data_IF_820474050365
#
_entry.id   IF_820474050365
#
_cell.length_a   1.000
_cell.length_b   1.000
_cell.length_c   1.000
_cell.angle_alpha   90.00
_cell.angle_beta   90.00
_cell.angle_gamma   90.00
#
_symmetry.space_group_name_H-M   'P 1'
#
loop_
_entity.id
_entity.type
_entity.pdbx_description
1 polymer ?
#
# COMPACT_ATOMS: atom_id res chain seq x y z
N UNK A 1 24.55 43.64 8.35
CA UNK A 1 24.42 42.32 8.74
C UNK A 1 25.34 41.40 9.00
N UNK A 2 25.04 40.86 10.16
CA UNK A 2 26.69 39.92 9.88
C UNK A 2 26.48 38.51 8.87
N UNK A 3 28.02 37.88 8.70
CA UNK A 3 27.85 37.18 7.75
C UNK A 3 27.44 35.53 8.43
N UNK A 4 27.08 35.46 9.11
CA UNK A 4 26.45 34.37 10.51
C UNK A 4 25.00 34.93 10.11
N UNK A 5 24.57 35.86 9.96
CA UNK A 5 22.94 36.01 9.76
C UNK A 5 22.33 35.63 7.96
N UNK A 6 23.44 36.00 7.03
CA UNK A 6 23.16 35.66 5.80
C UNK A 6 23.63 34.21 5.83
N UNK A 7 24.18 33.51 6.35
CA UNK A 7 24.39 31.89 6.11
C UNK A 7 23.23 31.21 6.82
N UNK A 8 23.01 31.52 7.88
CA UNK A 8 21.34 31.45 8.54
C UNK A 8 20.28 31.54 7.86
N UNK A 9 19.82 32.56 7.26
CA UNK A 9 18.97 32.81 5.94
C UNK A 9 19.17 31.99 4.74
N UNK A 10 20.15 31.85 4.24
CA UNK A 10 20.30 30.54 3.24
C UNK A 10 20.19 29.37 3.73
N UNK A 11 20.51 29.01 4.87
CA UNK A 11 19.99 27.46 5.68
C UNK A 11 18.47 27.40 5.42
N UNK A 12 17.40 28.14 6.30
CA UNK A 12 16.41 28.51 6.36
C UNK A 12 15.90 28.68 4.75
N UNK A 13 16.19 29.48 3.87
CA UNK A 13 15.53 29.22 2.55
C UNK A 13 15.54 27.70 1.48
N UNK A 14 17.10 27.13 1.93
CA UNK A 14 17.56 26.16 1.23
C UNK A 14 16.30 24.58 2.05
N UNK A 15 16.23 24.82 3.42
CA UNK A 15 15.45 24.40 4.03
C UNK A 15 13.42 24.08 3.47
N UNK A 16 13.20 25.51 3.09
CA UNK A 16 12.04 25.63 2.47
C UNK A 16 11.62 25.24 0.91
N UNK A 17 12.81 25.46 0.58
CA UNK A 17 12.75 25.05 -0.66
C UNK A 17 12.54 23.41 -1.14
N UNK A 18 12.98 22.56 0.10
CA UNK A 18 13.15 21.24 0.17
C UNK A 18 11.58 20.40 0.48
N UNK A 19 11.06 21.45 1.25
CA UNK A 19 9.65 21.11 2.11
C UNK A 19 8.48 21.67 0.59
N UNK A 20 8.66 22.78 -0.13
CA UNK A 20 8.26 22.92 -1.20
C UNK A 20 8.44 22.03 -2.21
N UNK A 21 9.28 21.82 -2.90
CA UNK A 21 9.75 20.17 -3.86
C UNK A 21 8.92 18.99 -3.20
N UNK A 22 8.62 18.84 -1.99
CA UNK A 22 8.20 17.48 -1.03
C UNK A 22 6.57 18.06 -1.38
N UNK A 23 5.74 19.18 -0.65
CA UNK A 23 4.94 19.51 -1.17
C UNK A 23 4.23 19.25 -2.56
N UNK A 24 5.13 19.57 -3.21
CA UNK A 24 5.00 20.02 -5.09
C UNK A 24 4.49 18.43 -5.35
N UNK A 25 5.29 17.68 -4.87
CA UNK A 25 5.13 16.34 -5.41
C UNK A 25 4.52 15.47 -4.26
N UNK A 26 4.33 15.73 -3.49
CA UNK A 26 3.49 14.85 -2.46
C UNK A 26 1.64 15.44 -3.43
N UNK A 27 1.65 16.61 -4.17
CA UNK A 27 0.56 16.52 -4.53
C UNK A 27 0.26 15.92 -5.73
N UNK A 28 1.28 16.17 -6.82
CA UNK A 28 1.27 15.09 -8.09
C UNK A 28 1.37 13.56 -7.83
N UNK A 29 1.75 12.95 -6.22
CA UNK A 29 1.34 11.70 -6.38
C UNK A 29 -0.29 11.77 -5.72
N UNK A 30 -0.58 12.52 -5.20
CA UNK A 30 -2.05 12.56 -4.65
C UNK A 30 -2.97 13.08 -5.87
N UNK A 31 -2.83 13.32 -7.27
CA UNK A 31 -3.27 13.75 -8.22
C UNK A 31 -3.24 12.22 -9.14
N UNK A 32 -2.27 11.90 -8.98
CA UNK A 32 -2.59 10.19 -9.38
C UNK A 32 -2.94 9.06 -9.07
N UNK A 33 -3.36 9.20 -7.65
CA UNK A 33 -3.64 8.13 -7.15
C UNK A 33 -5.47 8.84 -7.10
N UNK A 34 -5.68 9.97 -7.46
CA UNK A 34 -7.55 10.09 -7.36
C UNK A 34 -7.85 9.17 -8.93
N UNK A 35 -6.85 8.89 -9.84
CA UNK A 35 -6.72 7.95 -10.94
C UNK A 35 -6.79 6.97 -10.47
N UNK A 36 -6.61 5.97 -10.12
CA UNK A 36 -5.89 4.44 -9.37
C UNK A 36 -7.95 3.65 -9.71
N UNK A 37 -7.99 2.52 -10.03
CA UNK A 37 -9.18 2.11 -10.11
C UNK A 37 -9.33 1.79 -8.17
N UNK A 38 -10.54 1.85 -7.77
CA UNK A 38 -10.89 1.56 -6.55
C UNK A 38 -12.22 0.88 -6.16
N UNK A 39 -12.59 0.33 -5.43
CA UNK A 39 -14.19 -0.94 -5.44
C UNK A 39 -14.91 0.43 -5.42
N UNK A 40 -14.90 1.04 -4.36
CA UNK A 40 -15.82 1.97 -3.62
C UNK A 40 -14.98 3.29 -3.37
N UNK A 41 -15.86 4.41 -2.82
CA UNK A 41 -15.11 5.85 -2.10
C UNK A 41 -14.89 5.19 -0.94
N UNK A 42 -14.88 4.25 0.06
CA UNK A 42 -14.41 3.85 1.46
C UNK A 42 -12.88 3.51 1.14
N UNK A 43 -13.36 2.64 0.37
CA UNK A 43 -11.52 2.00 -0.18
C UNK A 43 -10.18 3.04 -0.63
N UNK A 44 -10.78 3.82 -1.03
CA UNK A 44 -10.30 5.38 -1.23
C UNK A 44 -9.47 5.91 0.00
N UNK A 45 -10.72 6.33 1.03
CA UNK A 45 -10.15 6.80 2.00
C UNK A 45 -9.47 5.70 2.85
N UNK A 46 -9.67 4.84 3.13
CA UNK A 46 -9.22 3.74 3.85
C UNK A 46 -7.56 3.59 3.35
N UNK A 47 -7.74 3.72 1.77
CA UNK A 47 -5.99 3.77 0.96
C UNK A 47 -5.30 4.62 1.70
N UNK A 48 -5.91 5.97 1.85
CA UNK A 48 -4.87 7.43 2.16
C UNK A 48 -4.77 7.34 3.25
N UNK A 49 -5.47 6.73 4.27
CA UNK A 49 -5.50 6.54 5.49
C UNK A 49 -3.73 5.82 6.34
N UNK A 50 -4.00 4.59 5.83
CA UNK A 50 -2.98 3.54 5.85
C UNK A 50 -1.23 4.48 4.59
N UNK A 51 -1.72 5.07 3.97
CA UNK A 51 -0.27 5.56 3.30
C UNK A 51 0.08 6.51 4.09
N UNK A 52 -0.58 7.44 5.20
CA UNK A 52 -0.16 8.31 6.20
C UNK A 52 0.30 7.50 7.36
N UNK A 53 0.15 6.09 8.03
CA UNK A 53 0.38 5.44 9.09
C UNK A 53 1.70 4.49 8.74
N UNK A 54 1.63 3.96 7.23
CA UNK A 54 2.86 3.25 6.95
C UNK A 54 3.48 4.32 5.98
N UNK A 55 4.54 5.21 6.59
CA UNK A 55 5.25 6.17 6.26
C UNK A 55 6.02 5.82 5.14
N UNK A 56 6.51 4.37 5.11
CA UNK A 56 7.24 3.75 4.45
C UNK A 56 6.95 3.25 2.78
N UNK A 57 5.43 3.46 2.58
CA UNK A 57 4.69 3.46 1.40
C UNK A 57 5.33 4.50 -0.01
N UNK A 58 5.67 5.54 0.86
CA UNK A 58 6.15 6.88 -0.01
C UNK A 58 7.25 6.59 -0.75
N UNK A 59 8.62 5.71 -0.12
CA UNK A 59 9.85 5.18 -0.98
C UNK A 59 9.59 4.04 -1.15
N UNK A 60 8.67 3.25 -0.51
CA UNK A 60 8.68 1.34 -0.78
C UNK A 60 7.67 0.95 -1.99
N UNK A 61 7.67 1.07 -3.14
CA UNK A 61 6.68 0.72 -3.68
C UNK A 61 5.43 -0.87 -3.06
N UNK A 62 6.51 -1.30 -2.65
CA UNK A 62 5.89 -2.95 -2.31
C UNK A 62 4.47 -2.52 -1.00
N UNK A 63 5.59 -1.41 -0.11
CA UNK A 63 4.13 -1.32 0.81
C UNK A 63 3.23 -0.26 0.74
N UNK A 64 3.25 0.20 -0.49
CA UNK A 64 2.07 1.09 -0.97
C UNK A 64 1.17 -0.08 -1.68
N UNK A 65 1.38 -1.24 -2.37
CA UNK A 65 0.67 -1.67 -2.87
C UNK A 65 0.38 -2.49 -1.86
N UNK A 66 0.71 -3.09 -0.80
CA UNK A 66 0.07 -3.61 0.13
C UNK A 66 -1.15 -3.05 1.10
N UNK A 67 -0.85 -1.59 1.09
CA UNK A 67 -1.42 -0.64 2.04
C UNK A 67 -2.85 -0.48 1.05
N UNK A 68 -2.78 -0.69 -0.44
CA UNK A 68 -4.18 -0.56 -1.54
C UNK A 68 -4.53 -1.87 -1.59
N UNK A 69 -4.28 -2.95 -1.17
CA UNK A 69 -4.86 -4.39 -0.70
C UNK A 69 -5.32 -4.33 0.43
N UNK A 70 -5.06 -3.66 1.54
CA UNK A 70 -5.54 -3.92 3.39
C UNK A 70 -6.05 -2.42 2.93
N UNK A 71 -6.57 -2.11 2.45
CA UNK A 71 -7.91 -0.76 2.18
C UNK A 71 -8.63 -1.33 1.99
N UNK A 72 -8.85 -2.94 1.10
CA UNK A 72 -10.12 -2.53 0.66
C UNK A 72 -11.35 -3.19 1.85
N UNK A 73 -11.98 -2.45 2.22
CA UNK A 73 -13.22 -2.42 3.26
C UNK A 73 -13.42 -4.02 3.66
N UNK A 74 -13.75 -4.99 3.21
CA UNK A 74 -13.86 -6.25 3.42
C UNK A 74 -12.41 -7.20 4.31
N UNK A 75 -11.12 -6.41 4.27
CA UNK A 75 -10.18 -6.43 5.20
C UNK A 75 -10.31 -5.41 5.92
N UNK A 76 -10.30 -4.08 6.07
CA UNK A 76 -9.67 -2.88 7.10
C UNK A 76 -10.93 -3.41 8.19
N UNK A 77 -12.02 -3.50 7.71
CA UNK A 77 -13.30 -3.49 8.50
C UNK A 77 -12.90 -4.97 9.60
N UNK A 78 -12.32 -5.68 8.88
CA UNK A 78 -12.28 -7.11 9.55
C UNK A 78 -10.82 -7.40 10.36
N UNK A 79 -10.23 -6.56 10.27
CA UNK A 79 -8.91 -6.76 11.23
C UNK A 79 -8.30 -5.06 11.69
N UNK A 80 -7.74 -5.27 12.63
CA UNK A 80 -6.59 -3.83 13.09
C UNK A 80 -5.84 -3.83 12.54
N UNK A 81 -5.67 -2.88 11.48
CA UNK A 81 -4.51 -2.39 10.39
C UNK A 81 -3.65 -1.64 11.31
N UNK A 82 -3.79 -0.83 11.94
CA UNK A 82 -3.19 0.17 12.84
C UNK A 82 -2.44 -0.30 14.04
N UNK A 83 -2.46 -1.89 14.70
CA UNK A 83 -1.87 -2.25 15.95
C UNK A 83 -0.70 -3.15 15.21
N UNK A 84 -0.56 -3.46 13.12
CA UNK A 84 0.12 -4.29 12.96
C UNK A 84 1.56 -3.60 12.52
N UNK A 85 2.77 -3.73 12.68
CA UNK A 85 3.79 -3.29 12.70
C UNK A 85 3.93 -3.30 10.94
N UNK A 86 3.71 -4.76 10.04
CA UNK A 86 3.87 -4.23 8.83
C UNK A 86 2.35 -4.89 8.35
N UNK A 87 2.35 -4.18 7.12
CA UNK A 87 0.64 -4.23 6.24
C UNK A 87 -0.01 -5.38 6.51
N UNK A 88 0.74 -6.46 6.17
CA UNK A 88 0.50 -8.00 6.52
C UNK A 88 1.31 -8.75 7.64
N UNK A 89 1.39 -8.19 8.73
CA UNK A 89 1.64 -8.91 9.83
C UNK A 89 0.55 -9.77 10.15
N UNK A 90 -0.95 -9.34 10.42
CA UNK A 90 -2.27 -10.49 10.47
C UNK A 90 -1.88 -11.52 9.55
N UNK A 91 -1.64 -11.86 8.55
CA UNK A 91 -1.61 -13.21 7.83
C UNK A 91 -1.39 -14.28 8.27
N UNK A 92 -0.39 -14.42 9.16
CA UNK A 92 0.41 -15.89 9.36
C UNK A 92 0.46 -15.80 10.68
N UNK A 93 1.40 -16.54 11.28
CA UNK A 93 1.82 -16.81 12.49
C UNK A 93 2.57 -18.21 12.20
N UNK A 94 3.38 -18.54 13.39
CA UNK A 94 4.18 -20.21 13.59
C UNK A 94 3.13 -21.08 13.32
N UNK A 95 1.75 -20.85 13.41
CA UNK A 95 0.82 -22.10 13.29
C UNK A 95 0.43 -21.93 11.95
N UNK A 96 0.83 -21.37 11.41
CA UNK A 96 0.09 -21.15 10.01
C UNK A 96 -0.67 -19.71 9.09
N UNK A 97 -1.94 -20.23 8.59
CA UNK A 97 -2.68 -18.52 8.43
C UNK A 97 -3.52 -18.46 10.06
N UNK A 98 -3.83 -17.26 10.16
CA UNK A 98 -4.57 -16.71 11.65
C UNK A 98 -6.01 -16.58 11.05
N UNK A 99 -6.78 -17.01 12.26
CA UNK A 99 -8.01 -16.69 11.90
C UNK A 99 -8.69 -15.22 10.91
N UNK A 100 -7.79 -14.34 11.41
CA UNK A 100 -8.07 -13.19 10.22
C UNK A 100 -8.43 -12.84 8.82
N UNK A 101 -6.99 -14.21 8.54
CA UNK A 101 -7.07 -14.47 7.43
C UNK A 101 -8.16 -15.58 6.58
N UNK A 102 -8.34 -16.00 7.73
CA UNK A 102 -9.74 -17.34 7.31
C UNK A 102 -10.58 -16.70 7.37
N UNK A 103 -10.94 -15.82 8.06
CA UNK A 103 -12.19 -15.22 7.62
C UNK A 103 -12.87 -14.66 6.73
N UNK A 104 -11.74 -13.88 5.93
CA UNK A 104 -11.85 -13.04 4.56
C UNK A 104 -12.13 -14.31 3.51
N UNK A 105 -13.13 -13.48 2.76
CA UNK A 105 -13.65 -14.84 1.60
C UNK A 105 -12.65 -14.99 0.44
N UNK A 106 -12.66 -16.28 0.04
CA UNK A 106 -11.76 -16.91 -0.87
C UNK A 106 -10.76 -16.08 -2.00
N UNK A 107 -11.64 -15.32 -2.42
CA UNK A 107 -11.16 -14.33 -3.66
C UNK A 107 -9.66 -13.40 -3.03
N UNK A 108 -10.86 -12.78 -1.62
CA UNK A 108 -9.57 -12.04 -1.28
C UNK A 108 -7.99 -12.67 -0.88
N UNK A 109 -8.59 -13.78 0.02
CA UNK A 109 -7.44 -14.43 0.50
C UNK A 109 -6.22 -14.55 -0.69
N UNK A 110 -7.14 -15.24 -2.24
CA UNK A 110 -5.76 -14.97 -2.81
C UNK A 110 -5.33 -13.59 -3.43
N UNK A 111 -5.84 -12.85 -3.62
CA UNK A 111 -5.43 -11.55 -2.78
C UNK A 111 -3.70 -10.77 -2.29
N UNK A 112 -4.50 -11.23 -0.94
CA UNK A 112 -3.27 -11.43 -0.14
C UNK A 112 -2.44 -12.03 -0.08
N UNK A 113 -2.47 -13.25 -0.70
CA UNK A 113 -1.24 -14.49 -0.67
C UNK A 113 -0.80 -14.18 -2.35
N UNK A 114 -1.62 -13.52 -3.26
CA UNK A 114 -0.39 -13.18 -4.25
C UNK A 114 0.33 -11.97 -4.44
N UNK A 115 -0.47 -10.66 -3.17
CA UNK A 115 0.37 -9.96 -2.86
C UNK A 115 1.99 -10.04 -1.98
N UNK A 116 1.83 -11.14 -1.18
CA UNK A 116 2.63 -12.00 -0.25
C UNK A 116 4.15 -12.38 -1.15
N UNK A 117 3.64 -12.84 -2.27
CA UNK A 117 4.25 -13.98 -3.00
C UNK A 117 5.01 -12.85 -4.17
N UNK A 118 5.06 -11.63 -4.38
CA UNK A 118 5.65 -10.83 -4.70
C UNK A 118 6.93 -10.24 -3.82
N UNK A 119 6.90 -10.76 -2.59
CA UNK A 119 7.87 -10.78 -2.11
C UNK A 119 8.56 -12.03 -1.30
N UNK A 120 8.53 -13.14 -2.31
CA UNK A 120 8.67 -14.44 -2.12
C UNK A 120 8.36 -14.98 -1.26
N UNK A 121 7.03 -14.46 -0.42
CA UNK A 121 6.33 -15.29 0.66
C UNK A 121 5.58 -16.33 -0.41
N UNK A 122 5.19 -17.32 0.24
CA UNK A 122 4.67 -18.33 -0.39
C UNK A 122 3.50 -19.09 0.83
N UNK A 123 2.40 -18.39 0.95
CA UNK A 123 0.99 -19.15 2.50
C UNK A 123 0.67 -20.43 1.45
N UNK A 124 0.06 -20.50 -0.02
CA UNK A 124 -0.48 -21.48 -0.36
C UNK A 124 0.25 -22.35 -1.33
N UNK A 125 -0.42 -23.40 -1.39
CA UNK A 125 0.27 -25.07 -2.71
C UNK A 125 -0.95 -25.17 -3.35
N UNK A 126 -1.66 -24.68 -4.41
CA UNK A 126 -1.46 -24.36 -5.44
C UNK A 126 -1.51 -22.20 -5.04
N UNK A 127 -0.53 -21.69 -5.71
CA UNK A 127 -0.15 -20.38 -5.29
C UNK A 127 -1.62 -19.60 -4.98
N UNK A 128 -1.51 -18.34 -4.06
CA UNK A 128 -2.67 -17.51 -4.45
C UNK A 128 -2.43 -16.66 -5.53
N UNK A 129 -1.40 -16.50 -6.19
CA UNK A 129 -1.25 -16.05 -7.79
C UNK A 129 -2.17 -17.10 -8.76
N UNK A 130 -1.72 -18.63 -8.87
CA UNK A 130 -2.31 -19.28 -10.06
C UNK A 130 -4.06 -19.63 -9.46
N UNK A 131 -4.57 -19.68 -8.11
CA UNK A 131 -5.70 -19.81 -7.82
C UNK A 131 -6.55 -18.53 -8.36
N UNK A 132 -5.81 -17.28 -8.09
CA UNK A 132 -6.68 -16.00 -8.14
C UNK A 132 -6.70 -16.13 -9.73
N UNK A 133 -5.73 -16.13 -10.81
CA UNK A 133 -5.65 -16.24 -11.76
C UNK A 133 -7.28 -17.05 -12.53
N UNK A 134 -7.48 -18.34 -11.85
CA UNK A 134 -8.57 -19.03 -12.56
C UNK A 134 -10.07 -18.87 -11.74
N UNK A 135 -9.98 -17.80 -10.81
CA UNK A 135 -11.32 -18.11 -10.12
C UNK A 135 -12.03 -16.84 -9.74
N UNK A 136 -10.86 -15.34 -9.98
CA UNK A 136 -11.28 -14.03 -9.49
C UNK A 136 -12.27 -13.25 -11.11
N UNK A 137 -12.93 -12.65 -10.56
CA UNK A 137 -14.38 -11.71 -11.28
C UNK A 137 -13.09 -10.82 -11.62
N UNK A 138 -14.07 -9.99 -12.55
CA UNK A 138 -13.15 -8.81 -12.76
C UNK A 138 -12.94 -7.89 -12.21
N UNK A 139 -13.98 -7.74 -11.30
CA UNK A 139 -13.74 -6.67 -10.16
C UNK A 139 -12.11 -7.17 -9.42
N UNK A 140 -12.09 -8.80 -8.73
CA UNK A 140 -10.73 -8.99 -8.27
C UNK A 140 -9.73 -8.59 -9.28
N UNK A 141 -9.67 -8.82 -10.75
CA UNK A 141 -9.10 -8.84 -11.82
C UNK A 141 -8.06 -7.25 -11.51
N UNK A 142 -9.09 -6.40 -11.86
CA UNK A 142 -8.95 -4.71 -11.72
C UNK A 142 -8.16 -4.60 -10.11
N UNK A 143 -8.71 -4.73 -9.36
CA UNK A 143 -7.65 -4.75 -7.85
C UNK A 143 -6.68 -5.49 -8.13
N UNK A 144 -6.12 -6.42 -8.79
CA UNK A 144 -4.98 -6.93 -8.81
C UNK A 144 -4.07 -6.62 -10.23
N UNK A 145 -5.21 -6.06 -10.85
CA UNK A 145 -3.44 -4.89 -11.72
C UNK A 145 -3.66 -3.38 -11.77
N UNK A 146 -4.05 -2.80 -10.48
CA UNK A 146 -4.06 -1.82 -10.01
C UNK A 146 -2.94 -2.08 -9.10
N UNK A 147 -2.82 -3.06 -8.15
CA UNK A 147 -2.06 -3.47 -7.19
C UNK A 147 -0.71 -3.71 -7.26
N UNK A 148 -0.31 -4.62 -8.76
CA UNK A 148 0.74 -5.11 -9.57
C UNK A 148 1.33 -3.52 -10.30
N UNK A 149 0.59 -2.57 -10.79
CA UNK A 149 0.88 -1.01 -11.31
C UNK A 149 1.56 -0.16 -10.50
N UNK A 150 1.02 -0.33 -8.96
CA UNK A 150 1.48 0.34 -8.01
C UNK A 150 2.88 -0.24 -7.28
N UNK A 151 2.73 -1.65 -7.28
CA UNK A 151 4.01 -2.23 -7.33
C UNK A 151 5.26 -1.62 -7.72
N UNK A 152 5.12 -1.75 -9.36
CA UNK A 152 6.21 -1.47 -10.47
C UNK A 152 6.17 -0.51 -11.19
N UNK A 153 5.45 0.55 -10.27
CA UNK A 153 6.25 2.19 -10.29
C UNK A 153 7.41 2.63 -10.74
N UNK A 154 8.64 1.75 -10.37
CA UNK A 154 9.70 2.37 -10.66
C UNK A 154 10.28 0.96 -11.62
N UNK A 155 9.40 0.05 -12.20
CA UNK A 155 10.43 -0.37 -13.25
C UNK A 155 10.43 -0.21 -14.64
N UNK A 156 11.49 0.77 -14.74
CA UNK A 156 11.84 1.19 -15.89
C UNK A 156 12.38 0.36 -16.85
#
# INVERSE_FOLDING_TARGET
MTRHTHEKINQINGMFNMLEQQIIHSKDLAHFRNQLFYVNHAHRENYEALLLYYSESESNPIIDGACYIVALPEIFDAIDVFNAPLPFSWVYNEEGLTPEMTNLSVPIQYLVAAALEVTDVHIFKPSGYTMGLNNWNLVQMRIFWQYTALVRRNAA
#
